data_IF_633191999914
#
_entry.id   IF_633191999914
#
_cell.length_a   1.000
_cell.length_b   1.000
_cell.length_c   1.000
_cell.angle_alpha   90.00
_cell.angle_beta   90.00
_cell.angle_gamma   90.00
#
_symmetry.space_group_name_H-M   'P 1'
#
loop_
_entity.id
_entity.type
_entity.pdbx_description
1 polymer ?
#
# COMPACT_ATOMS: atom_id res chain seq x y z
N UNK A 1 29.30 11.81 -24.75
CA UNK A 1 30.26 12.30 -23.66
C UNK A 1 31.13 10.97 -23.17
N UNK A 2 32.17 10.54 -23.42
CA UNK A 2 32.78 9.12 -23.37
C UNK A 2 32.80 8.33 -21.65
N UNK A 3 31.88 7.66 -21.47
CA UNK A 3 32.08 6.86 -20.37
C UNK A 3 33.52 6.08 -20.14
N UNK A 4 34.32 6.00 -21.15
CA UNK A 4 35.78 5.51 -20.84
C UNK A 4 36.76 6.24 -19.98
N UNK A 5 36.33 7.80 -20.04
CA UNK A 5 37.36 8.94 -19.59
C UNK A 5 36.86 8.74 -17.52
N UNK A 6 35.85 8.21 -17.65
CA UNK A 6 35.69 8.09 -15.78
C UNK A 6 36.03 7.07 -15.81
N UNK A 7 36.07 5.81 -16.09
CA UNK A 7 36.44 4.78 -15.30
C UNK A 7 38.37 5.04 -15.14
N UNK A 8 39.02 5.52 -16.33
CA UNK A 8 40.33 5.74 -16.34
C UNK A 8 40.53 6.46 -15.33
N UNK A 9 39.44 7.85 -14.59
CA UNK A 9 40.08 8.70 -13.70
C UNK A 9 39.80 7.97 -11.98
N UNK A 10 38.86 7.30 -12.17
CA UNK A 10 38.81 6.00 -10.72
C UNK A 10 39.61 5.62 -10.46
N UNK A 11 40.18 4.72 -11.42
CA UNK A 11 41.53 3.51 -11.35
C UNK A 11 42.94 4.84 -11.22
N UNK A 12 42.67 5.48 -11.76
CA UNK A 12 44.63 6.19 -10.86
C UNK A 12 43.83 7.05 -9.53
N UNK A 13 42.61 7.15 -9.24
CA UNK A 13 42.42 7.61 -7.86
C UNK A 13 43.06 6.52 -6.72
N UNK A 14 42.29 5.19 -7.18
CA UNK A 14 42.44 3.77 -6.59
C UNK A 14 43.59 3.52 -6.24
N UNK A 15 44.79 3.28 -7.52
CA UNK A 15 45.94 3.38 -7.43
C UNK A 15 46.77 4.24 -6.52
N UNK A 16 46.48 5.21 -6.49
CA UNK A 16 47.29 6.07 -5.76
C UNK A 16 46.94 6.13 -3.97
N UNK A 17 46.04 5.70 -3.53
CA UNK A 17 46.01 5.16 -2.35
C UNK A 17 46.11 3.93 -1.92
N UNK A 18 46.58 2.98 -2.76
CA UNK A 18 47.11 1.71 -2.26
C UNK A 18 48.44 1.66 -2.23
N UNK A 19 49.51 2.46 -2.91
CA UNK A 19 50.79 2.78 -2.63
C UNK A 19 51.28 3.11 -1.72
N UNK A 20 51.13 3.44 -0.39
CA UNK A 20 51.84 4.00 0.57
C UNK A 20 52.12 3.80 1.54
N UNK A 21 53.08 2.51 1.67
CA UNK A 21 53.31 2.04 3.00
C UNK A 21 53.15 2.49 4.48
N UNK A 22 52.51 3.62 4.29
CA UNK A 22 52.55 4.72 5.39
C UNK A 22 51.14 3.99 6.30
N UNK A 23 51.48 3.60 7.78
CA UNK A 23 50.24 3.13 8.89
C UNK A 23 49.02 4.10 8.60
N UNK A 24 47.79 3.34 8.56
CA UNK A 24 46.75 4.07 8.60
C UNK A 24 46.76 5.41 10.22
N UNK A 25 46.94 6.80 9.22
CA UNK A 25 46.46 7.96 10.75
C UNK A 25 45.61 7.52 11.50
N UNK A 26 46.15 7.94 12.23
CA UNK A 26 45.17 7.89 13.87
C UNK A 26 43.56 8.54 13.22
N UNK A 27 43.86 10.15 12.65
CA UNK A 27 42.56 10.88 12.37
C UNK A 27 41.95 10.01 11.45
N UNK A 28 43.16 9.42 9.92
CA UNK A 28 41.88 8.88 9.30
C UNK A 28 40.97 7.77 9.32
N UNK A 29 41.53 6.96 10.74
CA UNK A 29 40.83 6.03 11.34
C UNK A 29 39.52 6.83 11.80
N UNK A 30 39.47 8.08 12.85
CA UNK A 30 38.58 8.68 13.44
C UNK A 30 37.44 9.16 12.07
N UNK A 31 37.82 9.81 10.83
CA UNK A 31 37.52 10.48 10.12
C UNK A 31 36.69 8.96 9.11
N UNK A 32 37.04 7.84 8.72
CA UNK A 32 36.47 6.80 8.35
C UNK A 32 35.22 6.49 9.10
N UNK A 33 35.66 6.14 10.29
CA UNK A 33 34.73 5.71 11.48
C UNK A 33 33.35 6.52 11.84
N UNK A 34 33.45 7.96 11.34
CA UNK A 34 32.56 9.09 11.57
C UNK A 34 31.75 8.74 10.27
N UNK A 35 32.39 8.71 8.88
CA UNK A 35 31.71 8.47 8.10
C UNK A 35 31.32 7.50 8.28
N UNK A 36 31.23 5.84 8.41
CA UNK A 36 30.68 4.83 8.45
C UNK A 36 29.52 5.10 9.58
N UNK A 37 29.41 5.36 10.58
CA UNK A 37 28.52 5.75 11.51
C UNK A 37 27.66 6.86 10.86
N UNK A 38 27.73 7.81 10.14
CA UNK A 38 26.79 8.80 9.50
C UNK A 38 25.86 8.04 8.24
N UNK A 39 26.60 7.05 7.58
CA UNK A 39 26.15 6.07 6.53
C UNK A 39 25.38 5.34 7.13
N UNK A 40 25.66 4.58 8.13
CA UNK A 40 24.69 3.74 9.20
C UNK A 40 23.64 4.01 9.67
N UNK A 41 23.22 5.21 10.33
CA UNK A 41 21.97 5.95 10.87
C UNK A 41 21.53 6.32 9.47
N UNK A 42 21.71 7.03 8.38
CA UNK A 42 20.74 6.96 7.22
C UNK A 42 20.46 5.41 6.69
N UNK A 43 20.79 4.45 6.61
CA UNK A 43 20.51 3.57 6.02
C UNK A 43 19.06 2.78 7.09
N UNK A 44 19.34 2.92 8.20
CA UNK A 44 18.55 2.41 9.35
C UNK A 44 17.22 3.14 9.13
N UNK A 45 17.14 4.58 9.02
CA UNK A 45 16.33 5.56 9.00
C UNK A 45 15.46 5.11 7.55
N UNK A 46 16.38 5.18 6.45
CA UNK A 46 15.70 4.73 5.34
C UNK A 46 15.07 3.43 5.11
N UNK A 47 15.35 2.41 5.82
CA UNK A 47 14.48 1.01 6.21
C UNK A 47 13.21 1.44 6.83
N UNK A 48 13.35 2.10 8.19
CA UNK A 48 12.10 2.10 9.17
C UNK A 48 11.41 2.58 8.44
N UNK A 49 11.77 3.67 7.17
CA UNK A 49 10.74 4.42 6.25
C UNK A 49 9.83 3.71 5.18
N UNK A 50 10.80 2.42 4.81
CA UNK A 50 9.97 1.96 3.82
C UNK A 50 9.34 0.77 4.71
N UNK A 51 9.36 0.23 5.35
CA UNK A 51 8.74 -0.74 6.24
C UNK A 51 7.59 -0.36 7.05
N UNK A 52 7.43 0.78 7.63
CA UNK A 52 6.35 1.39 7.66
C UNK A 52 5.40 2.01 6.37
N UNK A 53 6.10 2.08 5.10
CA UNK A 53 5.51 2.33 3.86
C UNK A 53 4.58 1.51 3.09
N UNK A 54 5.32 -0.10 3.66
CA UNK A 54 4.41 -1.40 3.14
C UNK A 54 3.14 -1.66 4.15
N UNK A 55 2.93 -1.42 5.22
CA UNK A 55 2.14 -1.16 5.79
C UNK A 55 1.04 -0.86 5.68
N UNK A 56 0.99 0.74 4.99
CA UNK A 56 0.09 1.24 4.57
C UNK A 56 -0.15 0.81 2.97
N UNK A 57 0.52 0.37 1.95
CA UNK A 57 0.48 -0.49 1.00
C UNK A 57 -0.60 -1.67 0.93
N UNK A 58 -0.29 -2.56 2.15
CA UNK A 58 -1.00 -3.60 2.05
C UNK A 58 -2.12 -3.24 2.63
N UNK A 59 -2.81 -2.32 3.33
CA UNK A 59 -3.99 -2.44 4.11
C UNK A 59 -4.88 -1.87 2.46
N UNK A 60 -4.14 -0.70 1.84
CA UNK A 60 -4.66 -0.70 0.62
C UNK A 60 -5.18 -1.54 -0.53
N UNK A 61 -4.18 -2.25 -0.63
CA UNK A 61 -4.35 -3.85 -1.36
C UNK A 61 -5.35 -3.90 -0.92
N UNK A 62 -5.14 -4.81 0.54
CA UNK A 62 -6.43 -5.84 0.86
C UNK A 62 -7.72 -4.85 0.89
N UNK A 63 -7.52 -3.13 0.98
CA UNK A 63 -9.34 -3.01 0.61
C UNK A 63 -9.49 -3.08 -0.44
N UNK A 64 -9.02 -2.95 -1.51
CA UNK A 64 -9.74 -3.11 -2.51
C UNK A 64 -9.82 -4.77 -3.01
N UNK A 65 -9.02 -5.68 -2.71
CA UNK A 65 -9.25 -6.71 -3.17
C UNK A 65 -10.90 -6.93 -2.09
N UNK A 66 -11.19 -7.00 -0.58
CA UNK A 66 -12.09 -7.09 0.34
C UNK A 66 -12.79 -6.46 -0.75
N UNK A 67 -13.27 -5.53 -0.92
CA UNK A 67 -14.35 -4.70 -1.55
C UNK A 67 -14.49 -5.03 -3.00
N UNK A 68 -13.86 -5.67 -4.30
CA UNK A 68 -14.39 -6.42 -5.08
C UNK A 68 -14.76 -7.61 -5.08
N UNK A 69 -13.82 -8.20 -3.91
CA UNK A 69 -14.49 -9.80 -3.73
C UNK A 69 -15.96 -9.16 -3.32
N UNK A 70 -16.39 -8.54 -2.27
CA UNK A 70 -17.53 -8.43 -1.76
C UNK A 70 -18.76 -7.51 -3.38
N UNK A 71 -18.45 -6.99 -3.92
CA UNK A 71 -18.89 -6.48 -4.92
C UNK A 71 -19.58 -7.81 -5.93
N UNK A 72 -18.63 -8.90 -5.82
CA UNK A 72 -19.25 -9.81 -6.71
C UNK A 72 -20.08 -10.74 -6.14
N UNK A 73 -20.00 -10.80 -4.81
CA UNK A 73 -20.76 -11.75 -3.58
C UNK A 73 -22.48 -10.80 -3.93
N UNK A 74 -22.05 -9.40 -4.09
CA UNK A 74 -23.13 -8.87 -4.29
C UNK A 74 -23.95 -9.06 -5.42
N UNK A 75 -23.38 -9.02 -6.71
CA UNK A 75 -24.10 -9.48 -7.86
C UNK A 75 -24.35 -10.84 -7.89
N UNK A 76 -23.44 -11.90 -7.47
CA UNK A 76 -24.27 -12.97 -7.21
C UNK A 76 -25.44 -13.43 -6.27
N UNK A 77 -25.87 -12.15 -5.66
CA UNK A 77 -27.22 -12.55 -4.60
C UNK A 77 -28.47 -12.33 -4.92
N UNK A 78 -29.31 -12.45 -4.74
CA UNK A 78 -30.79 -12.23 -5.31
C UNK A 78 -30.89 -10.65 -5.08
N UNK A 79 -31.47 -10.06 -6.17
CA UNK A 79 -32.00 -8.76 -6.32
C UNK A 79 -32.89 -8.22 -4.99
N UNK A 80 -32.25 -7.22 -3.87
CA UNK A 80 -32.94 -6.92 -2.85
C UNK A 80 -34.29 -5.42 -3.50
N UNK A 81 -35.55 -6.66 -2.96
CA UNK A 81 -36.87 -5.64 -3.30
C UNK A 81 -37.07 -4.85 -2.26
N UNK A 82 -36.53 -4.57 -1.21
CA UNK A 82 -36.30 -4.17 0.43
C UNK A 82 -35.68 -2.63 0.12
N UNK A 83 -34.39 -2.16 -0.73
CA UNK A 83 -34.36 -1.25 -1.22
C UNK A 83 -34.59 -0.15 -2.02
N UNK A 84 -34.81 0.86 -1.19
CA UNK A 84 -35.75 2.10 -2.20
C UNK A 84 -34.86 3.15 -2.94
N UNK A 85 -35.68 4.41 -3.30
CA UNK A 85 -35.09 5.71 -3.50
C UNK A 85 -34.25 5.96 -3.34
N UNK A 86 -34.60 5.95 -1.40
CA UNK A 86 -33.52 6.43 -0.63
C UNK A 86 -32.23 5.80 -0.33
N UNK A 87 -31.24 6.10 -0.24
CA UNK A 87 -30.07 5.06 -0.09
C UNK A 87 -29.82 4.77 1.84
N UNK A 88 -29.60 3.43 1.67
CA UNK A 88 -29.86 2.54 2.97
C UNK A 88 -29.38 1.61 2.80
N UNK A 89 -29.09 0.74 4.30
CA UNK A 89 -28.66 -0.35 4.45
C UNK A 89 -29.20 -1.42 3.38
N UNK A 90 -28.68 -2.16 2.62
CA UNK A 90 -29.22 -2.84 1.35
C UNK A 90 -28.22 -4.59 2.00
N UNK A 91 -28.51 -5.70 1.31
CA UNK A 91 -27.66 -6.91 1.59
C UNK A 91 -27.51 -7.44 2.52
N UNK A 92 -27.89 -7.37 3.74
CA UNK A 92 -28.08 -7.68 4.84
C UNK A 92 -27.54 -9.52 5.19
N UNK A 93 -28.02 -9.97 4.41
CA UNK A 93 -27.53 -11.41 4.02
C UNK A 93 -25.97 -11.69 3.65
N UNK A 94 -24.98 -10.83 3.36
CA UNK A 94 -23.79 -11.05 3.22
C UNK A 94 -22.97 -10.51 4.38
N UNK A 95 -21.73 -10.44 4.40
CA UNK A 95 -20.99 -10.76 5.97
C UNK A 95 -20.80 -9.49 5.91
N UNK A 96 -20.94 -8.37 6.95
CA UNK A 96 -20.26 -7.38 7.66
C UNK A 96 -19.07 -7.22 7.62
N UNK A 97 -17.74 -8.76 7.43
CA UNK A 97 -16.45 -8.53 7.63
C UNK A 97 -15.87 -9.19 6.61
N UNK A 98 -14.55 -8.97 6.27
CA UNK A 98 -14.03 -9.50 5.28
C UNK A 98 -12.59 -9.66 5.95
N UNK A 99 -11.97 -10.73 5.89
CA UNK A 99 -10.05 -11.01 6.70
C UNK A 99 -9.78 -11.06 5.27
N UNK A 100 -8.78 -10.39 4.76
CA UNK A 100 -7.58 -10.40 4.11
C UNK A 100 -5.93 -10.46 4.43
N UNK A 101 -5.43 -11.49 4.49
CA UNK A 101 -4.39 -11.57 4.95
C UNK A 101 -4.69 -11.65 6.57
N UNK A 102 -3.90 -10.99 7.47
CA UNK A 102 -3.87 -10.47 8.77
C UNK A 102 -4.92 -9.35 9.08
N UNK A 103 -5.55 -8.30 8.43
CA UNK A 103 -6.25 -7.65 8.49
C UNK A 103 -8.07 -7.70 7.91
N UNK A 104 -8.62 -7.56 8.84
CA UNK A 104 -9.98 -7.45 9.49
C UNK A 104 -10.89 -6.59 9.00
N UNK A 105 -11.35 -6.27 7.50
CA UNK A 105 -12.32 -5.05 7.25
C UNK A 105 -13.79 -5.14 7.37
N UNK A 106 -13.94 -4.11 7.87
CA UNK A 106 -15.97 -4.22 8.46
C UNK A 106 -16.41 -3.66 7.08
N UNK A 107 -17.50 -3.81 6.67
CA UNK A 107 -18.08 -3.87 5.24
C UNK A 107 -19.45 -3.36 5.57
N UNK A 108 -19.59 -2.14 4.87
CA UNK A 108 -20.69 -1.77 5.16
C UNK A 108 -21.57 -1.29 3.57
N UNK A 109 -22.80 -2.03 3.26
CA UNK A 109 -23.38 -1.93 1.78
C UNK A 109 -23.97 -1.01 1.90
N UNK A 110 -24.49 0.02 1.09
CA UNK A 110 -25.55 0.99 0.94
C UNK A 110 -26.06 0.71 -0.79
N UNK A 111 -27.32 0.68 -0.33
CA UNK A 111 -27.99 0.79 -1.70
C UNK A 111 -29.09 1.85 -1.60
N UNK A 112 -29.37 1.79 -3.17
CA UNK A 112 -30.66 2.85 -3.55
C UNK A 112 -31.34 2.07 -4.75
N UNK A 113 -32.04 2.73 -5.02
CA UNK A 113 -33.03 2.58 -6.15
C UNK A 113 -33.54 3.40 -7.17
N UNK A 114 -32.07 3.83 -8.27
CA UNK A 114 -32.09 4.61 -9.54
C UNK A 114 -33.33 4.63 -10.24
N UNK A 115 -33.54 3.51 -10.62
CA UNK A 115 -34.54 3.26 -11.85
C UNK A 115 -35.58 1.65 -11.57
N UNK A 116 -36.53 1.77 -11.92
CA UNK A 116 -37.25 0.55 -11.69
C UNK A 116 -36.45 -0.77 -12.23
N UNK A 117 -36.07 -1.84 -11.32
CA UNK A 117 -35.03 -2.90 -11.63
C UNK A 117 -33.77 -2.45 -11.68
N UNK A 118 -33.18 -1.35 -11.32
CA UNK A 118 -32.24 -0.99 -11.38
C UNK A 118 -31.15 -0.45 -10.14
N UNK A 119 -30.38 -0.65 -9.64
CA UNK A 119 -29.96 -0.36 -8.20
C UNK A 119 -28.27 0.13 -8.13
N UNK A 120 -27.92 1.34 -7.56
CA UNK A 120 -26.81 1.38 -7.08
C UNK A 120 -26.35 1.47 -5.59
N UNK A 121 -25.37 0.19 -5.66
CA UNK A 121 -25.03 -0.50 -4.53
C UNK A 121 -23.12 0.59 -4.32
N UNK A 122 -23.02 0.85 -3.22
CA UNK A 122 -21.99 1.33 -2.81
C UNK A 122 -21.90 0.28 -1.61
N UNK A 123 -20.34 -0.25 -1.65
CA UNK A 123 -19.74 -0.82 -0.66
C UNK A 123 -18.94 0.18 -0.03
N UNK A 124 -18.70 0.52 1.50
CA UNK A 124 -17.79 0.38 2.03
C UNK A 124 -16.87 0.27 2.65
N UNK A 125 -15.38 -0.09 2.57
CA UNK A 125 -14.47 -0.53 3.53
C UNK A 125 -13.99 0.05 4.32
N UNK A 126 -14.07 -0.27 5.75
CA UNK A 126 -13.56 0.43 6.85
C UNK A 126 -12.45 -0.45 7.79
N UNK A 127 -11.53 0.14 8.09
CA UNK A 127 -10.76 -0.68 9.15
C UNK A 127 -11.03 0.23 10.72
N UNK A 128 -10.79 -0.46 11.64
CA UNK A 128 -11.03 0.42 13.13
C UNK A 128 -11.52 1.39 12.90
N UNK A 129 -13.00 1.67 12.24
CA UNK A 129 -13.59 3.14 12.04
C UNK A 129 -13.27 3.87 10.92
N UNK A 130 -12.22 3.70 10.40
CA UNK A 130 -11.60 4.94 9.53
C UNK A 130 -11.79 4.07 7.68
N UNK A 131 -12.71 4.88 7.28
CA UNK A 131 -12.88 4.41 5.76
C UNK A 131 -11.50 4.46 5.20
N UNK A 132 -11.53 3.52 4.29
CA UNK A 132 -10.14 3.34 3.69
C UNK A 132 -10.36 3.14 2.14
N UNK A 133 -11.90 2.80 1.61
CA UNK A 133 -11.91 2.70 0.59
C UNK A 133 -13.24 2.23 -0.08
N UNK A 134 -13.78 3.02 -1.17
CA UNK A 134 -15.46 2.76 -1.50
C UNK A 134 -15.75 2.36 -2.42
N UNK A 135 -16.56 1.42 -3.07
CA UNK A 135 -16.69 1.04 -4.51
C UNK A 135 -18.27 1.10 -4.87
N UNK A 136 -18.14 1.35 -6.07
CA UNK A 136 -19.69 1.32 -6.54
C UNK A 136 -20.51 0.60 -7.57
N UNK A 137 -21.08 -0.18 -7.36
CA UNK A 137 -21.48 -1.43 -8.60
C UNK A 137 -23.41 -0.77 -8.76
N UNK A 138 -23.66 -0.89 -10.47
CA UNK A 138 -25.01 -1.14 -11.20
C UNK A 138 -25.02 -2.52 -10.73
N UNK A 139 -26.57 -2.63 -10.45
CA UNK A 139 -27.14 -4.25 -9.88
C UNK A 139 -28.26 -4.20 -10.86
N UNK A 140 -28.15 -4.47 -12.19
CA UNK A 140 -30.18 -5.12 -12.30
C UNK A 140 -30.50 -6.40 -12.01
N UNK A 141 -32.19 -6.04 -11.90
CA UNK A 141 -33.17 -7.18 -11.54
C UNK A 141 -32.99 -7.62 -13.21
N UNK A 142 -32.32 -9.43 -13.07
CA UNK A 142 -32.36 -10.63 -13.90
C UNK A 142 -33.26 -11.32 -13.60
#
# INVERSE_FOLDING_TARGET
MNRTKIVTCLSRIFKRFISGHQGFSLIELVISLALISVLGVTLMQGLSTLARGQGVHDERVGSMIAGRTHLESIKQAAYDLTVTSTPGPGYSSLPAQITVGNIIFDMEIIAQEIETGAQLVTVVVSNGGNEINRLQAYKADR
#
